data_IF_597789924219
#
_entry.id   IF_597789924219
#
_cell.length_a   1.000
_cell.length_b   1.000
_cell.length_c   1.000
_cell.angle_alpha   90.00
_cell.angle_beta   90.00
_cell.angle_gamma   90.00
#
_symmetry.space_group_name_H-M   'P 1'
#
loop_
_entity.id
_entity.type
_entity.pdbx_description
1 polymer ?
#
# COMPACT_ATOMS: atom_id res chain seq x y z
N UNK A 1 -3.35 21.22 7.49
CA UNK A 1 -2.43 20.87 6.61
C UNK A 1 -3.42 21.99 5.07
N UNK A 2 -3.56 22.51 4.28
CA UNK A 2 -3.53 22.62 2.51
C UNK A 2 -3.48 21.73 1.71
N UNK A 3 -4.98 21.21 1.68
CA UNK A 3 -5.33 19.85 0.66
C UNK A 3 -4.27 20.27 -0.69
N UNK A 4 -3.84 18.87 -1.69
CA UNK A 4 -3.09 19.25 -2.68
C UNK A 4 -3.71 19.73 -3.60
N UNK A 5 -5.11 19.96 -3.65
CA UNK A 5 -6.06 20.69 -5.20
C UNK A 5 -6.49 21.99 -4.71
N UNK A 6 -5.99 22.59 -3.87
CA UNK A 6 -5.93 23.74 -3.22
C UNK A 6 -5.07 24.58 -3.33
N UNK A 7 -3.61 24.07 -3.91
CA UNK A 7 -2.19 24.68 -3.98
C UNK A 7 -1.85 25.74 -5.21
N UNK A 8 -2.99 25.35 -6.20
CA UNK A 8 -3.03 26.62 -7.41
C UNK A 8 -3.94 27.74 -6.88
N UNK A 9 -4.69 27.93 -6.07
CA UNK A 9 -5.03 29.01 -5.27
C UNK A 9 -4.66 29.78 -4.32
N UNK A 10 -3.32 29.29 -4.65
CA UNK A 10 -2.25 30.30 -3.01
C UNK A 10 -0.83 30.23 -3.84
N UNK A 11 -0.40 29.55 -4.99
CA UNK A 11 0.15 30.07 -5.97
C UNK A 11 0.99 31.12 -6.73
N UNK A 12 0.84 32.34 -6.37
CA UNK A 12 0.94 33.50 -6.38
C UNK A 12 1.95 34.61 -5.66
N UNK A 13 2.26 35.19 -5.56
CA UNK A 13 3.26 36.36 -4.95
C UNK A 13 2.62 37.12 -3.32
N UNK A 14 1.25 36.71 -3.26
CA UNK A 14 1.23 36.97 -2.23
C UNK A 14 1.26 36.18 -0.47
N UNK A 15 1.77 34.74 -0.87
CA UNK A 15 1.82 33.47 -0.49
C UNK A 15 3.14 33.09 -0.76
N UNK A 16 3.58 32.17 0.55
CA UNK A 16 4.67 31.24 1.04
C UNK A 16 4.54 29.86 1.03
N UNK A 17 4.36 29.20 0.46
CA UNK A 17 4.06 27.21 0.10
C UNK A 17 5.33 26.72 0.87
N UNK A 18 5.14 26.35 2.34
CA UNK A 18 6.19 25.57 2.39
C UNK A 18 5.58 24.22 2.79
N UNK A 19 6.39 23.07 2.09
CA UNK A 19 5.98 21.88 2.00
C UNK A 19 7.23 20.40 2.51
N UNK A 20 6.64 20.16 3.69
CA UNK A 20 7.86 19.36 4.27
C UNK A 20 6.84 17.04 4.43
N UNK A 21 7.88 16.36 4.01
CA UNK A 21 7.38 15.12 4.10
C UNK A 21 7.32 14.66 5.48
N UNK A 22 6.27 13.98 5.41
CA UNK A 22 6.02 13.34 7.23
C UNK A 22 6.21 12.42 6.47
N UNK A 23 6.20 11.24 7.83
CA UNK A 23 5.97 9.87 8.14
C UNK A 23 4.45 9.19 8.18
N UNK A 24 3.78 9.68 7.16
CA UNK A 24 2.36 9.72 6.89
C UNK A 24 2.31 9.14 6.03
N UNK A 25 1.87 7.96 5.51
CA UNK A 25 1.81 6.71 4.63
C UNK A 25 0.29 6.17 4.11
N UNK A 26 0.24 5.93 2.71
CA UNK A 26 -1.26 5.89 2.22
C UNK A 26 -0.73 4.16 1.87
N UNK A 27 -1.38 3.25 2.71
CA UNK A 27 -1.06 1.83 2.36
C UNK A 27 -2.29 1.17 2.34
N UNK A 28 -1.97 -0.57 1.57
CA UNK A 28 -2.83 -1.24 1.27
C UNK A 28 -2.38 -2.26 2.38
N UNK A 29 -2.78 -2.92 3.28
CA UNK A 29 -2.97 -4.71 3.73
C UNK A 29 -3.63 -5.43 3.10
N UNK A 30 -2.92 -6.47 2.45
CA UNK A 30 -3.92 -7.42 2.05
C UNK A 30 -4.34 -8.44 2.89
N UNK A 31 -5.52 -8.99 2.86
CA UNK A 31 -6.05 -9.63 3.64
C UNK A 31 -5.63 -11.24 3.56
N UNK A 32 -4.53 -11.93 4.46
CA UNK A 32 -3.86 -12.94 3.74
C UNK A 32 -5.08 -14.44 4.42
N UNK A 33 -6.13 -14.05 4.95
CA UNK A 33 -7.09 -15.16 4.75
C UNK A 33 -7.82 -15.17 3.74
N UNK A 34 -7.98 -14.26 2.72
CA UNK A 34 -8.33 -14.01 1.55
C UNK A 34 -7.92 -15.30 0.44
N UNK A 35 -8.55 -16.12 -0.23
CA UNK A 35 -8.26 -17.20 -1.12
C UNK A 35 -6.74 -16.36 -1.68
N UNK A 36 -7.65 -15.53 -2.72
CA UNK A 36 -7.11 -14.60 -4.27
C UNK A 36 -5.37 -13.98 -3.14
N UNK A 37 -5.40 -13.29 -2.09
CA UNK A 37 -4.43 -12.89 -1.23
C UNK A 37 -3.61 -13.88 -0.62
N UNK A 38 -3.78 -15.23 -0.71
CA UNK A 38 -2.97 -16.24 0.38
C UNK A 38 -1.96 -16.69 -1.05
N UNK A 39 -2.27 -16.25 -2.50
CA UNK A 39 -1.41 -16.03 -3.31
C UNK A 39 -0.12 -15.34 -3.23
N UNK A 40 1.04 -15.56 -3.35
CA UNK A 40 2.29 -14.51 -3.45
C UNK A 40 2.37 -14.03 -4.35
N UNK A 41 2.04 -14.95 -5.92
CA UNK A 41 2.17 -14.33 -7.21
C UNK A 41 1.27 -13.35 -7.86
N UNK A 42 0.12 -13.35 -6.80
CA UNK A 42 -1.21 -12.67 -6.98
C UNK A 42 -0.92 -10.93 -6.27
N UNK A 43 -0.18 -11.01 -4.97
CA UNK A 43 0.27 -10.11 -4.47
C UNK A 43 0.74 -9.16 -5.14
N UNK A 44 2.36 -9.75 -5.56
CA UNK A 44 3.14 -9.53 -6.02
C UNK A 44 2.60 -9.01 -7.48
N UNK A 45 1.96 -9.42 -8.50
CA UNK A 45 1.21 -8.43 -9.41
C UNK A 45 0.64 -7.25 -9.25
N UNK A 46 -0.02 -7.48 -8.20
CA UNK A 46 -0.93 -6.23 -7.45
C UNK A 46 0.02 -5.17 -7.65
N UNK A 47 1.00 -5.34 -6.61
CA UNK A 47 2.38 -4.62 -6.77
C UNK A 47 2.95 -4.14 -7.62
N UNK A 48 3.15 -4.89 -8.82
CA UNK A 48 3.55 -4.45 -10.16
C UNK A 48 2.94 -3.90 -10.79
N UNK A 49 1.46 -3.70 -10.71
CA UNK A 49 0.52 -3.12 -11.16
C UNK A 49 0.00 -1.76 -11.14
N UNK A 50 0.30 -0.87 -10.06
CA UNK A 50 0.23 -0.01 -9.54
C UNK A 50 1.20 0.39 -9.74
N UNK A 51 0.72 1.32 -10.45
CA UNK A 51 1.63 2.94 -10.83
C UNK A 51 1.68 3.99 -9.85
N UNK A 52 2.34 4.27 -8.50
CA UNK A 52 2.34 4.93 -7.97
C UNK A 52 3.31 6.10 -8.49
N UNK A 53 4.11 5.98 -9.06
CA UNK A 53 4.92 7.40 -9.68
C UNK A 53 3.77 8.26 -10.64
N UNK A 54 3.23 7.50 -10.88
CA UNK A 54 1.57 8.00 -12.14
C UNK A 54 0.87 8.92 -11.49
N UNK A 55 0.24 8.12 -9.86
CA UNK A 55 -0.70 8.59 -8.76
C UNK A 55 0.23 10.02 -8.33
N UNK A 56 1.42 10.25 -7.99
CA UNK A 56 2.04 11.41 -7.34
C UNK A 56 2.35 12.50 -8.16
N UNK A 57 2.73 12.10 -9.60
CA UNK A 57 2.69 13.25 -10.24
C UNK A 57 1.48 13.68 -11.11
N UNK A 58 0.62 13.20 -11.63
CA UNK A 58 -0.97 13.21 -12.59
C UNK A 58 -1.98 13.67 -11.11
N UNK A 59 -2.42 12.57 -10.49
CA UNK A 59 -3.34 12.88 -9.72
C UNK A 59 -2.83 13.71 -8.74
N UNK A 60 -2.20 13.68 -7.32
CA UNK A 60 -1.45 14.43 -6.96
C UNK A 60 -0.15 16.02 -6.93
N UNK A 61 -0.99 15.87 -8.24
CA UNK A 61 0.36 17.41 -8.54
C UNK A 61 1.81 17.32 -8.81
N UNK A 62 2.37 16.14 -8.23
CA UNK A 62 3.96 16.18 -7.65
C UNK A 62 3.62 16.29 -6.50
N UNK A 63 3.01 16.62 -5.47
CA UNK A 63 2.26 16.65 -3.97
C UNK A 63 2.70 15.74 -2.85
N UNK A 64 2.77 14.50 -3.71
CA UNK A 64 3.20 12.92 -3.47
C UNK A 64 4.46 12.46 -3.80
N UNK A 65 4.98 11.90 -2.67
CA UNK A 65 6.22 10.98 -2.82
C UNK A 65 6.25 9.45 -3.38
N UNK A 66 6.10 8.15 -4.30
CA UNK A 66 5.93 7.27 -4.49
C UNK A 66 6.49 6.75 -3.32
N UNK A 67 6.13 5.67 -2.78
CA UNK A 67 6.21 5.13 -1.45
C UNK A 67 6.50 3.49 -2.15
N UNK A 68 8.17 3.32 -1.77
CA UNK A 68 8.63 1.75 -1.91
C UNK A 68 8.20 0.86 -0.24
N UNK A 69 8.25 1.98 0.59
CA UNK A 69 8.06 1.33 2.13
C UNK A 69 7.54 1.92 2.45
N UNK A 70 7.11 1.68 4.34
CA UNK A 70 6.04 2.44 4.99
C UNK A 70 7.09 3.73 5.37
N UNK A 71 8.28 3.56 5.43
CA UNK A 71 9.33 4.57 5.56
C UNK A 71 9.73 5.99 4.37
N UNK A 72 9.72 7.06 4.62
CA UNK A 72 10.27 8.37 3.54
C UNK A 72 11.45 7.98 4.05
N UNK A 73 12.51 8.49 2.92
CA UNK A 73 13.55 8.59 2.39
C UNK A 73 14.46 9.22 3.10
N UNK A 74 13.77 10.20 4.18
CA UNK A 74 14.38 10.93 4.99
C UNK A 74 14.57 9.86 6.38
N UNK A 75 14.30 9.42 7.02
CA UNK A 75 14.53 8.18 7.41
C UNK A 75 16.14 7.00 7.04
N UNK A 76 17.01 6.48 8.09
CA UNK A 76 17.99 5.45 7.65
C UNK A 76 17.03 3.81 6.97
N UNK A 77 16.24 3.51 7.92
CA UNK A 77 15.54 2.64 7.46
C UNK A 77 14.49 3.06 6.55
N UNK A 78 14.04 3.69 5.50
CA UNK A 78 13.25 4.32 4.60
C UNK A 78 13.46 3.97 3.57
N UNK A 79 12.92 4.65 2.52
CA UNK A 79 12.34 4.27 1.01
C UNK A 79 13.86 3.56 0.21
N UNK A 80 14.86 4.46 0.87
CA UNK A 80 16.11 4.41 -0.69
C UNK A 80 17.00 3.36 0.57
N UNK A 81 16.55 2.71 1.69
CA UNK A 81 17.21 1.61 2.37
C UNK A 81 16.71 -0.01 1.67
N UNK A 82 15.42 0.21 1.22
CA UNK A 82 14.81 -1.54 0.95
C UNK A 82 14.93 -1.58 -0.37
N UNK A 83 15.08 -2.80 -1.38
CA UNK A 83 14.71 -3.12 -2.52
C UNK A 83 13.30 -3.43 -2.50
N UNK A 84 12.42 -2.91 -3.77
CA UNK A 84 10.95 -3.22 -3.57
C UNK A 84 10.71 -3.75 -5.24
N UNK A 85 9.42 -4.25 -4.69
CA UNK A 85 8.70 -4.30 -6.43
C UNK A 85 8.51 -3.31 -7.13
N UNK A 86 9.05 -2.98 -8.30
CA UNK A 86 8.79 -1.78 -9.23
C UNK A 86 7.59 -2.09 -10.04
N UNK A 87 7.39 -1.27 -10.22
CA UNK A 87 5.97 -0.84 -11.38
C UNK A 87 6.28 -1.50 -12.98
N UNK A 88 5.81 -2.43 -12.96
CA UNK A 88 6.03 -3.32 -13.93
C UNK A 88 4.49 -4.15 -15.06
N UNK A 89 4.01 -3.18 -15.55
CA UNK A 89 2.33 -3.99 -15.60
C UNK A 89 2.91 -5.41 -16.83
N UNK A 90 3.93 -4.99 -17.66
CA UNK A 90 3.87 -6.40 -18.31
C UNK A 90 4.75 -7.38 -17.37
N UNK A 91 5.22 -7.36 -16.31
CA UNK A 91 5.94 -8.32 -15.81
C UNK A 91 5.18 -8.91 -15.32
N UNK A 92 4.09 -8.00 -14.28
CA UNK A 92 2.85 -8.49 -13.70
C UNK A 92 2.03 -9.49 -14.60
N UNK A 93 1.41 -9.18 -15.96
CA UNK A 93 0.32 -10.07 -16.62
C UNK A 93 1.35 -11.54 -17.00
N UNK A 94 2.77 -11.31 -17.29
CA UNK A 94 3.61 -12.28 -17.52
C UNK A 94 3.93 -13.83 -16.24
N UNK A 95 3.68 -12.86 -14.99
CA UNK A 95 3.67 -13.62 -13.67
C UNK A 95 1.77 -14.18 -13.18
N UNK A 96 1.19 -13.37 -13.37
CA UNK A 96 -0.04 -14.20 -13.40
C UNK A 96 -0.40 -14.78 -14.39
N UNK A 97 0.18 -15.10 -16.14
CA UNK A 97 -0.20 -15.67 -16.84
C UNK A 97 0.34 -17.50 -16.60
N UNK A 98 1.57 -17.28 -15.92
CA UNK A 98 2.44 -18.38 -15.61
C UNK A 98 1.64 -19.41 -14.18
N UNK A 99 1.14 -18.32 -13.39
CA UNK A 99 0.31 -19.20 -12.68
C UNK A 99 -1.19 -19.80 -12.63
N UNK A 100 -1.44 -19.32 -14.17
CA UNK A 100 -2.55 -19.85 -14.90
C UNK A 100 -3.64 -18.60 -14.41
N UNK A 101 -3.55 -17.52 -14.97
CA UNK A 101 -4.49 -16.54 -14.68
C UNK A 101 -4.47 -15.80 -16.25
N UNK A 102 -5.38 -16.59 -16.77
CA UNK A 102 -5.64 -16.03 -18.39
C UNK A 102 -7.21 -15.40 -18.67
N UNK A 103 -6.96 -14.45 -19.51
CA UNK A 103 -8.36 -14.13 -19.72
C UNK A 103 -9.05 -15.05 -21.04
N UNK A 104 -9.84 -16.27 -20.60
CA UNK A 104 -10.41 -16.94 -21.33
C UNK A 104 -11.80 -16.86 -22.73
N UNK A 105 -11.98 -15.71 -21.85
CA UNK A 105 -14.14 -15.23 -22.14
C UNK A 105 -13.95 -13.97 -23.08
N UNK A 106 -12.69 -13.01 -22.92
CA UNK A 106 -12.76 -12.01 -23.75
C UNK A 106 -13.06 -10.70 -23.36
N UNK A 107 -13.60 -10.71 -22.21
CA UNK A 107 -14.16 -9.78 -21.15
C UNK A 107 -12.69 -8.83 -20.72
N UNK A 108 -11.92 -9.18 -21.06
CA UNK A 108 -10.74 -8.23 -20.58
C UNK A 108 -10.13 -8.55 -19.08
N UNK A 109 -10.61 -9.41 -18.47
CA UNK A 109 -10.34 -9.61 -16.68
C UNK A 109 -9.28 -10.95 -17.00
N UNK A 110 -8.61 -11.43 -16.28
CA UNK A 110 -8.12 -12.74 -15.98
C UNK A 110 -8.68 -13.75 -15.44
N UNK A 111 -9.21 -14.82 -15.76
CA UNK A 111 -10.12 -15.71 -14.70
C UNK A 111 -8.91 -17.24 -15.18
N UNK A 112 -9.47 -17.44 -13.79
CA UNK A 112 -8.86 -19.26 -13.70
C UNK A 112 -10.25 -20.25 -12.64
N UNK A 113 -10.48 -21.27 -13.78
CA UNK A 113 -11.33 -22.17 -13.35
C UNK A 113 -13.06 -21.73 -13.69
N UNK A 114 -12.99 -20.12 -14.79
CA UNK A 114 -13.93 -19.43 -15.30
C UNK A 114 -14.75 -18.51 -13.69
N UNK A 115 -13.28 -17.87 -13.08
CA UNK A 115 -13.91 -16.96 -12.30
C UNK A 115 -12.85 -16.06 -12.51
N UNK A 116 -13.41 -14.90 -12.82
CA UNK A 116 -12.68 -13.56 -12.69
C UNK A 116 -11.65 -13.07 -11.44
N UNK A 117 -10.10 -13.19 -11.20
CA UNK A 117 -9.51 -12.17 -10.03
C UNK A 117 -10.12 -10.98 -10.07
N UNK A 118 -10.70 -11.46 -9.25
CA UNK A 118 -11.77 -10.06 -8.38
C UNK A 118 -11.10 -9.40 -6.87
N UNK A 119 -10.21 -8.19 -7.21
CA UNK A 119 -9.93 -7.98 -5.70
C UNK A 119 -11.09 -6.89 -5.13
N UNK A 120 -11.78 -7.19 -3.94
CA UNK A 120 -12.53 -6.43 -2.87
C UNK A 120 -11.49 -5.43 -2.26
N UNK A 121 -11.62 -4.39 -2.71
CA UNK A 121 -10.41 -3.18 -2.60
C UNK A 121 -11.67 -1.93 -1.19
N UNK A 122 -11.37 -2.18 0.26
CA UNK A 122 -12.00 -1.60 1.27
C UNK A 122 -11.04 -0.18 1.38
N UNK A 123 -12.05 0.93 1.56
CA UNK A 123 -10.93 2.45 1.61
C UNK A 123 -12.53 3.01 2.51
N UNK A 124 -12.35 4.46 2.96
CA UNK A 124 -13.07 5.42 3.31
C UNK A 124 -12.72 6.55 2.42
N UNK A 125 -13.82 7.49 2.61
CA UNK A 125 -13.83 8.81 2.04
C UNK A 125 -13.18 10.22 3.44
N UNK A 126 -12.84 9.98 4.10
CA UNK A 126 -12.92 11.05 5.22
C UNK A 126 -11.43 12.09 5.05
N UNK A 127 -10.60 11.09 3.90
CA UNK A 127 -9.33 11.93 3.47
C UNK A 127 -9.38 11.89 1.56
N UNK A 128 -9.32 13.13 1.10
CA UNK A 128 -9.41 13.08 -0.11
C UNK A 128 -8.30 12.31 -1.26
N UNK A 129 -7.61 11.50 -0.83
CA UNK A 129 -6.70 11.15 -1.55
C UNK A 129 -7.34 9.85 -1.49
N UNK A 130 -7.84 8.91 -0.58
CA UNK A 130 -8.18 7.82 -0.56
C UNK A 130 -8.95 6.96 -1.88
N UNK A 131 -10.29 8.08 -2.18
CA UNK A 131 -11.15 7.33 -3.16
C UNK A 131 -9.79 7.37 -4.36
N UNK A 132 -9.79 8.34 -4.65
CA UNK A 132 -8.11 8.71 -5.92
C UNK A 132 -7.83 7.82 -5.83
N UNK A 133 -7.11 7.19 -4.69
CA UNK A 133 -5.93 6.36 -4.92
C UNK A 133 -6.29 4.97 -5.40
N UNK A 134 -7.61 4.58 -4.86
CA UNK A 134 -8.69 3.25 -4.89
C UNK A 134 -8.75 3.11 -6.55
N UNK A 135 -9.57 4.29 -6.93
CA UNK A 135 -9.77 4.42 -8.33
C UNK A 135 -8.89 5.06 -9.34
N UNK A 136 -7.64 4.95 -8.65
CA UNK A 136 -6.35 5.30 -10.02
C UNK A 136 -5.84 3.73 -9.80
N UNK A 137 -5.74 2.88 -8.93
CA UNK A 137 -5.31 1.30 -8.93
C UNK A 137 -6.18 0.73 -9.79
N UNK A 138 -7.74 0.87 -9.18
CA UNK A 138 -8.78 0.03 -10.39
C UNK A 138 -8.12 0.08 -11.72
N UNK A 139 -7.79 1.39 -12.30
CA UNK A 139 -7.83 1.72 -13.17
C UNK A 139 -6.16 0.86 -14.11
N UNK A 140 -5.32 1.20 -13.00
CA UNK A 140 -3.85 0.36 -13.33
C UNK A 140 -3.99 -1.14 -13.68
N UNK A 141 -4.57 -1.80 -12.54
CA UNK A 141 -4.78 -3.24 -12.47
C UNK A 141 -5.59 -3.67 -13.72
N UNK A 142 -6.72 -2.76 -13.99
CA UNK A 142 -7.49 -3.45 -14.40
C UNK A 142 -6.19 -3.43 -16.34
N UNK A 143 -5.72 -2.62 -16.74
CA UNK A 143 -4.72 -2.77 -17.59
C UNK A 143 -3.84 -3.97 -17.39
N UNK A 144 -3.76 -4.76 -16.49
CA UNK A 144 -3.19 -6.24 -16.18
C UNK A 144 -4.26 -7.33 -16.22
N UNK A 145 -5.45 -6.90 -16.35
CA UNK A 145 -6.75 -7.68 -16.18
C UNK A 145 -7.21 -8.02 -14.92
N UNK A 146 -6.47 -7.61 -13.98
CA UNK A 146 -7.23 -7.58 -12.54
C UNK A 146 -8.44 -6.74 -12.43
N UNK A 147 -9.52 -6.79 -11.94
CA UNK A 147 -11.01 -6.62 -11.71
C UNK A 147 -10.67 -6.39 -10.11
N UNK A 148 -11.19 -4.80 -9.84
CA UNK A 148 -11.16 -4.40 -9.13
C UNK A 148 -12.70 -3.45 -8.37
N UNK A 149 -13.08 -3.99 -7.45
CA UNK A 149 -14.54 -3.66 -6.57
C UNK A 149 -14.10 -3.10 -5.21
N UNK A 150 -14.48 -1.53 -5.64
CA UNK A 150 -14.00 -0.45 -4.37
C UNK A 150 -15.30 -0.63 -3.71
N UNK A 151 -15.15 -0.61 -2.49
CA UNK A 151 -15.97 -0.32 -1.29
C UNK A 151 -15.31 0.89 -0.44
N UNK A 152 -15.83 2.32 -1.00
CA UNK A 152 -15.68 3.50 -0.43
C UNK A 152 -16.50 3.87 0.75
N UNK A 153 -16.48 3.20 2.11
CA UNK A 153 -17.12 3.73 2.85
C UNK A 153 -16.87 4.19 4.44
N UNK A 154 -17.91 4.83 5.06
CA UNK A 154 -16.91 5.74 6.02
C UNK A 154 -17.13 4.94 7.56
N UNK A 155 -17.56 3.55 7.18
CA UNK A 155 -17.56 2.19 8.47
C UNK A 155 -16.77 1.28 8.15
N UNK A 156 -15.37 1.14 8.16
CA UNK A 156 -15.02 0.23 7.87
C UNK A 156 -14.60 -1.35 8.57
N UNK A 157 -15.40 -0.98 9.79
CA UNK A 157 -14.97 -2.03 11.20
C UNK A 157 -15.98 -3.12 10.90
N UNK A 158 -17.12 -3.53 10.33
CA UNK A 158 -18.13 -4.62 10.02
C UNK A 158 -16.85 -5.32 9.27
N UNK A 159 -16.34 -5.05 8.13
CA UNK A 159 -15.87 -5.30 6.48
C UNK A 159 -14.89 -5.69 7.55
N UNK A 160 -13.90 -5.41 8.33
CA UNK A 160 -12.30 -5.92 8.79
C UNK A 160 -12.99 -6.97 9.46
N UNK A 161 -13.58 -6.53 10.60
CA UNK A 161 -14.31 -7.64 11.85
C UNK A 161 -14.77 -9.09 11.04
N UNK A 162 -15.51 -9.28 9.57
CA UNK A 162 -15.87 -9.73 9.05
C UNK A 162 -14.66 -10.48 8.25
N UNK A 163 -13.65 -9.70 7.67
CA UNK A 163 -12.71 -10.49 6.78
C UNK A 163 -13.26 -10.17 5.38
N UNK A 164 -14.37 -9.18 5.14
CA UNK A 164 -14.62 -9.00 3.77
C UNK A 164 -14.02 -7.61 2.99
N UNK A 165 -12.91 -7.92 2.43
CA UNK A 165 -11.76 -7.33 1.82
C UNK A 165 -10.33 -8.04 1.52
N UNK A 166 -9.96 -7.79 0.56
CA UNK A 166 -8.75 -8.38 -0.21
C UNK A 166 -7.99 -7.20 0.36
N UNK A 167 -8.00 -5.85 0.20
CA UNK A 167 -6.87 -5.11 0.37
C UNK A 167 -7.83 -3.98 1.09
N UNK A 168 -7.49 -3.76 2.37
CA UNK A 168 -7.65 -2.58 2.97
C UNK A 168 -6.94 -1.46 2.89
N UNK A 169 -7.37 -0.11 1.87
CA UNK A 169 -6.28 1.00 1.76
C UNK A 169 -6.67 2.11 3.33
N UNK A 170 -5.26 2.37 3.56
CA UNK A 170 -5.53 2.94 4.69
C UNK A 170 -4.53 4.33 5.31
N UNK A 171 -4.60 5.58 5.18
CA UNK A 171 -3.55 6.28 5.95
C UNK A 171 -3.06 6.40 7.56
N UNK A 172 -1.70 5.59 7.64
CA UNK A 172 -0.55 5.97 8.95
C UNK A 172 0.26 7.01 9.41
N UNK A 173 0.31 7.28 10.45
CA UNK A 173 1.41 7.88 10.47
C UNK A 173 2.33 6.74 10.85
N UNK A 174 4.17 6.39 10.35
CA UNK A 174 4.57 5.00 10.19
C UNK A 174 5.63 5.37 11.55
N UNK A 175 6.13 6.49 12.13
CA UNK A 175 7.06 7.03 12.91
C UNK A 175 7.09 8.17 13.30
N UNK A 176 5.88 8.61 14.62
CA UNK A 176 5.36 10.02 15.02
C UNK A 176 6.91 10.39 15.28
N UNK A 177 7.31 9.58 16.01
CA UNK A 177 8.43 9.90 16.83
C UNK A 177 9.91 9.51 16.11
N UNK A 178 9.85 9.60 14.70
CA UNK A 178 11.15 9.36 14.19
C UNK A 178 11.57 7.81 14.64
N UNK A 179 10.92 6.52 15.23
CA UNK A 179 11.40 5.42 15.41
C UNK A 179 10.32 4.75 15.14
N UNK A 180 11.14 3.37 13.99
CA UNK A 180 9.96 2.66 13.20
C UNK A 180 9.40 1.66 14.10
N UNK A 181 9.46 1.16 15.58
CA UNK A 181 8.66 0.16 15.99
C UNK A 181 7.33 -0.05 16.21
N UNK A 182 6.31 1.66 16.21
CA UNK A 182 5.50 1.98 16.30
C UNK A 182 4.67 1.12 14.92
N UNK A 183 5.22 1.63 14.17
CA UNK A 183 4.44 0.94 12.78
C UNK A 183 4.53 -0.70 13.04
N UNK A 184 5.49 -1.36 13.42
CA UNK A 184 6.10 -3.14 13.19
C UNK A 184 5.13 -3.38 14.43
N UNK A 185 4.59 -3.15 15.40
CA UNK A 185 4.12 -3.57 16.61
C UNK A 185 2.88 -3.20 16.44
N UNK A 186 2.61 -1.89 15.56
CA UNK A 186 1.11 -1.52 15.73
C UNK A 186 0.11 -2.23 14.29
N UNK A 187 1.34 -2.51 13.01
CA UNK A 187 0.06 -2.32 11.92
C UNK A 187 1.25 -3.84 11.22
N UNK A 188 1.81 -4.55 11.64
CA UNK A 188 2.50 -5.91 11.54
C UNK A 188 2.34 -7.01 12.57
N UNK A 189 2.70 -6.72 13.74
CA UNK A 189 2.12 -7.79 14.83
C UNK A 189 1.00 -7.55 15.36
N UNK A 190 0.69 -6.18 15.66
CA UNK A 190 -0.12 -5.71 16.63
C UNK A 190 -1.89 -5.40 16.31
N UNK A 191 -2.69 -4.99 16.71
CA UNK A 191 -4.14 -4.67 16.38
C UNK A 191 -4.40 -4.42 15.55
N UNK A 192 -3.17 -3.35 14.65
CA UNK A 192 -4.12 -2.80 13.05
C UNK A 192 -3.46 -3.67 12.55
N UNK A 193 -2.99 -5.03 12.68
CA UNK A 193 -3.01 -5.89 11.09
C UNK A 193 -4.18 -6.26 11.67
N UNK A 194 -4.89 -5.80 10.39
CA UNK A 194 -6.27 -5.98 9.78
C UNK A 194 -6.25 -7.49 8.59
N UNK A 195 -4.73 -7.68 7.99
CA UNK A 195 -4.58 -8.20 6.83
C UNK A 195 -4.58 -9.85 7.60
N UNK A 196 -4.43 -9.84 8.82
CA UNK A 196 -4.23 -11.46 9.53
C UNK A 196 -2.90 -11.95 8.89
N UNK A 197 -1.86 -10.53 8.92
CA UNK A 197 -0.62 -11.39 8.44
C UNK A 197 0.46 -12.32 9.47
N UNK A 198 1.06 -12.72 8.89
CA UNK A 198 1.38 -13.98 10.22
C UNK A 198 2.61 -14.75 10.07
N UNK A 199 3.59 -14.26 10.52
CA UNK A 199 5.60 -14.34 10.37
C UNK A 199 6.34 -14.95 11.39
N UNK A 200 6.67 -15.66 11.97
CA UNK A 200 7.15 -16.38 13.20
C UNK A 200 8.74 -15.68 13.04
N UNK A 201 9.64 -15.23 12.13
CA UNK A 201 10.66 -14.88 12.09
C UNK A 201 10.90 -13.40 12.21
N UNK A 202 9.70 -13.00 11.22
CA UNK A 202 9.13 -11.18 11.69
C UNK A 202 8.81 -10.62 13.10
N UNK A 203 7.52 -11.85 13.63
CA UNK A 203 7.40 -11.44 14.60
C UNK A 203 8.55 -11.65 15.71
N UNK A 204 9.48 -12.37 15.88
CA UNK A 204 10.87 -12.37 16.61
C UNK A 204 11.49 -11.28 16.19
N UNK A 205 11.85 -10.82 14.93
CA UNK A 205 12.81 -9.23 14.63
C UNK A 205 12.41 -8.14 15.25
N UNK A 206 10.81 -7.91 15.39
CA UNK A 206 9.76 -7.00 15.99
C UNK A 206 9.65 -7.25 17.29
N UNK A 207 10.28 -8.60 17.85
CA UNK A 207 10.97 -8.41 19.44
C UNK A 207 11.73 -8.16 19.72
N UNK A 208 12.76 -8.58 18.86
CA UNK A 208 14.68 -7.82 19.20
C UNK A 208 14.31 -6.61 19.21
N UNK A 209 13.54 -5.79 18.36
CA UNK A 209 13.41 -4.42 17.74
C UNK A 209 13.09 -3.58 19.20
N UNK A 210 12.20 -4.33 19.92
CA UNK A 210 11.58 -3.70 21.09
C UNK A 210 12.63 -3.50 22.18
N UNK A 211 13.22 -4.74 22.12
CA UNK A 211 14.15 -4.86 23.50
C UNK A 211 15.47 -4.36 23.16
N UNK A 212 15.90 -3.61 21.74
CA UNK A 212 17.45 -2.62 21.55
C UNK A 212 17.51 -1.42 21.75
N UNK A 213 18.10 -0.63 22.45
CA UNK A 213 18.38 0.81 22.80
C UNK A 213 19.03 1.40 21.52
N UNK A 214 19.88 0.59 21.03
CA UNK A 214 21.14 1.24 20.51
C UNK A 214 20.41 1.37 19.22
N UNK A 215 20.35 2.71 18.41
CA UNK A 215 19.88 3.51 17.10
C UNK A 215 20.35 3.09 16.16
N UNK A 216 21.99 2.40 15.48
CA UNK A 216 21.96 1.88 14.42
C UNK A 216 21.57 0.53 14.24
N UNK A 217 21.77 -0.29 15.59
CA UNK A 217 21.00 -1.50 15.53
C UNK A 217 19.45 -1.54 14.98
N UNK A 218 18.61 -0.48 16.41
CA UNK A 218 17.61 -0.65 15.61
C UNK A 218 16.95 0.09 13.94
N UNK A 219 18.03 0.55 13.74
CA UNK A 219 18.28 0.85 12.06
C UNK A 219 18.14 0.16 11.41
N UNK A 220 19.06 -1.27 11.99
CA UNK A 220 19.59 -2.37 10.80
C UNK A 220 18.33 -3.33 10.84
N UNK A 221 17.57 -3.90 12.04
CA UNK A 221 16.60 -4.21 12.33
C UNK A 221 15.22 -4.12 11.76
N UNK A 222 15.27 -2.60 11.72
CA UNK A 222 13.90 -1.79 10.47
C UNK A 222 13.93 -2.27 9.35
N UNK A 223 14.92 -1.76 8.57
CA UNK A 223 15.00 -2.55 7.10
C UNK A 223 15.04 -4.19 6.85
N UNK A 224 15.89 -4.93 7.87
CA UNK A 224 15.50 -6.49 7.97
C UNK A 224 14.02 -7.08 8.28
N UNK A 225 13.27 -6.04 8.80
CA UNK A 225 11.80 -6.68 9.08
C UNK A 225 11.64 -5.97 7.93
N UNK A 226 11.66 -5.11 6.53
CA UNK A 226 11.08 -4.98 5.74
C UNK A 226 11.06 -5.78 4.80
#
# INVERSE_FOLDING_TARGET
GLQYDNYSLFENDDYNISSVATSRCFLGQFNFESENMKDQNVRKAIEMGIDKEGFCNVIMQGRGIPAKTAFPSSFAYGNDAVETVSYDPEGAKELLSSDGWTDTDGDGYVDKNGENLTVRWLTYPTRLEQPKLAEYAQSTLKDIGIKVDINDTTDCGPYIESGDFDIYQWSFTTAPTGDPEYFFTSAVTGRKNNGKYENADITELVETLHKTFDKEEREKLAVEIQ
#
